data_IF_773172455408
#
_entry.id   IF_773172455408
#
_cell.length_a   1.000
_cell.length_b   1.000
_cell.length_c   1.000
_cell.angle_alpha   90.00
_cell.angle_beta   90.00
_cell.angle_gamma   90.00
#
_symmetry.space_group_name_H-M   'P 1'
#
loop_
_entity.id
_entity.type
_entity.pdbx_description
1 polymer ?
#
# COMPACT_ATOMS: atom_id res chain seq x y z
N UNK A 1 -8.69 9.85 -7.80
CA UNK A 1 -7.71 10.73 -7.15
C UNK A 1 -6.45 9.99 -6.25
N UNK A 2 -5.23 10.41 -6.38
CA UNK A 2 -4.31 9.74 -5.88
C UNK A 2 -3.74 9.75 -4.31
N UNK A 3 -3.48 8.96 -3.37
CA UNK A 3 -3.80 8.66 -1.98
C UNK A 3 -2.21 9.51 -1.59
N UNK A 4 -2.11 10.69 -0.47
CA UNK A 4 -1.12 10.58 0.25
C UNK A 4 -0.83 9.97 1.34
N UNK A 5 -0.14 9.03 1.57
CA UNK A 5 0.54 8.23 2.66
C UNK A 5 1.45 9.32 3.75
N UNK A 6 0.79 9.32 4.96
CA UNK A 6 1.59 9.93 5.81
C UNK A 6 1.91 9.03 6.96
N UNK A 7 3.20 9.38 7.54
CA UNK A 7 3.64 7.82 8.42
C UNK A 7 3.67 9.51 9.41
N UNK A 8 3.75 8.71 10.82
CA UNK A 8 3.97 9.54 12.68
C UNK A 8 4.10 8.58 13.17
N UNK A 9 4.54 8.92 14.63
CA UNK A 9 5.42 7.27 15.45
C UNK A 9 3.94 6.44 16.35
N UNK A 10 3.05 7.38 15.75
CA UNK A 10 1.50 6.48 16.53
C UNK A 10 0.56 6.17 15.55
N UNK A 11 0.36 6.52 14.30
CA UNK A 11 -0.04 6.17 12.98
C UNK A 11 0.33 6.60 11.82
N UNK A 12 -0.04 5.90 10.83
CA UNK A 12 -0.34 5.92 9.35
C UNK A 12 -1.92 6.07 8.71
N UNK A 13 -1.93 7.33 7.75
CA UNK A 13 -3.06 7.95 7.48
C UNK A 13 -2.62 7.73 6.10
N UNK A 14 -3.86 7.12 4.95
CA UNK A 14 -4.16 7.60 3.73
C UNK A 14 -5.58 8.40 3.64
N UNK A 15 -5.04 9.37 2.78
CA UNK A 15 -6.10 10.33 2.68
C UNK A 15 -5.65 11.11 1.21
N UNK A 16 -6.82 11.46 0.46
CA UNK A 16 -6.91 11.94 -0.54
C UNK A 16 -5.80 13.03 -1.09
N UNK A 17 -4.88 13.03 -2.19
CA UNK A 17 -3.58 14.06 -1.87
C UNK A 17 -4.49 15.50 -2.63
N UNK A 18 -4.40 16.60 -2.19
CA UNK A 18 -4.66 17.98 -2.44
C UNK A 18 -3.57 18.44 -3.08
N UNK A 19 -2.79 18.92 -4.16
CA UNK A 19 -1.99 20.11 -4.15
C UNK A 19 -1.90 21.40 -4.06
N UNK A 20 -2.89 21.29 -3.90
CA UNK A 20 -3.24 22.92 -3.51
C UNK A 20 -2.59 23.11 -1.80
N UNK A 21 -2.75 21.74 -0.86
CA UNK A 21 -3.11 21.88 0.22
C UNK A 21 -1.62 21.30 0.66
N UNK A 22 -1.27 20.21 0.13
CA UNK A 22 0.09 19.38 0.26
C UNK A 22 0.95 19.17 -0.82
N UNK A 23 1.36 20.44 -1.27
CA UNK A 23 2.52 21.16 -1.43
C UNK A 23 3.45 21.71 -0.64
N UNK A 24 2.86 21.66 0.43
CA UNK A 24 4.21 22.07 1.30
C UNK A 24 3.94 21.44 2.57
N UNK A 25 5.09 21.67 3.47
CA UNK A 25 5.24 21.30 4.69
C UNK A 25 3.88 21.33 5.96
N UNK A 26 3.88 22.66 5.80
CA UNK A 26 2.61 23.17 6.62
C UNK A 26 1.19 22.67 6.25
N UNK A 27 1.03 22.51 5.26
CA UNK A 27 -0.01 21.40 4.67
C UNK A 27 -0.29 20.21 5.09
N UNK A 28 0.90 19.04 4.75
CA UNK A 28 1.12 18.01 5.59
C UNK A 28 1.00 17.84 6.82
N UNK A 29 1.36 18.66 7.41
CA UNK A 29 1.16 18.80 9.04
C UNK A 29 -0.04 19.40 9.71
N UNK A 30 -0.72 19.71 8.92
CA UNK A 30 -1.92 20.19 8.83
C UNK A 30 -2.56 18.62 9.45
N UNK A 31 -2.71 18.16 8.26
CA UNK A 31 -3.24 16.53 8.36
C UNK A 31 -2.85 15.83 9.33
N UNK A 32 -1.24 15.85 9.86
CA UNK A 32 -0.71 15.06 10.74
C UNK A 32 0.64 16.19 11.54
N UNK A 33 0.05 16.74 11.99
CA UNK A 33 1.27 17.20 13.28
C UNK A 33 2.75 16.88 13.32
N UNK A 34 2.74 15.17 13.95
CA UNK A 34 4.03 14.55 14.13
C UNK A 34 4.21 13.93 13.22
N UNK A 35 3.88 14.05 11.82
CA UNK A 35 4.45 13.34 10.79
C UNK A 35 6.05 13.24 10.29
N UNK A 36 6.12 12.10 10.27
CA UNK A 36 7.97 11.87 9.84
C UNK A 36 8.25 11.72 9.00
N UNK A 37 7.18 11.08 7.52
CA UNK A 37 7.35 10.56 6.45
C UNK A 37 6.29 11.27 5.71
N UNK A 38 6.30 11.53 4.19
CA UNK A 38 5.07 11.10 3.78
C UNK A 38 5.81 10.83 1.95
N UNK A 39 4.71 10.67 1.91
CA UNK A 39 4.81 10.69 -0.09
C UNK A 39 3.76 10.28 -0.43
N UNK A 40 2.74 10.34 -2.30
CA UNK A 40 2.13 10.27 -2.39
C UNK A 40 2.14 8.91 -3.40
N UNK A 41 1.11 7.94 -2.79
CA UNK A 41 0.97 6.57 -3.57
C UNK A 41 0.61 6.75 -5.21
N UNK A 42 0.36 5.69 -6.06
CA UNK A 42 -0.44 5.56 -6.96
C UNK A 42 -2.06 5.48 -7.03
N UNK A 43 -2.32 4.55 -5.90
CA UNK A 43 -4.06 4.88 -6.27
C UNK A 43 -4.63 4.19 -5.10
N UNK A 44 -5.74 4.23 -4.70
CA UNK A 44 -6.58 3.88 -3.24
C UNK A 44 -6.98 2.60 -4.14
N UNK A 45 -6.39 1.48 -3.45
CA UNK A 45 -7.02 0.13 -3.99
C UNK A 45 -8.10 -0.38 -2.92
N UNK A 46 -8.11 0.37 -1.60
CA UNK A 46 -9.77 -0.32 -0.62
C UNK A 46 -9.81 1.04 0.38
N UNK A 47 -10.60 1.61 0.64
CA UNK A 47 -11.12 2.65 1.38
C UNK A 47 -12.44 2.23 2.10
N UNK A 48 -11.92 2.38 3.58
CA UNK A 48 -13.30 1.83 4.44
C UNK A 48 -13.79 0.47 4.00
N UNK A 49 -13.20 -0.85 3.84
CA UNK A 49 -13.24 -1.94 3.55
C UNK A 49 -14.11 -2.33 2.56
N UNK A 50 -13.78 -1.06 1.52
CA UNK A 50 -14.44 -1.09 -0.22
C UNK A 50 -13.60 -1.38 -1.22
N UNK A 51 -13.61 -2.19 -1.80
CA UNK A 51 -12.46 -2.01 -3.20
C UNK A 51 -12.65 -0.55 -4.04
N UNK A 52 -11.97 -0.17 -4.67
CA UNK A 52 -12.32 1.06 -5.51
C UNK A 52 -12.59 0.46 -6.48
N UNK A 53 -13.50 1.43 -7.51
CA UNK A 53 -13.90 1.22 -8.45
C UNK A 53 -13.05 1.74 -9.55
N UNK A 54 -13.03 1.87 -11.08
CA UNK A 54 -11.86 1.82 -12.35
C UNK A 54 -11.98 3.12 -12.19
N UNK A 55 -12.71 4.07 -12.04
CA UNK A 55 -13.03 5.53 -12.47
C UNK A 55 -11.99 6.53 -11.19
N UNK A 56 -11.91 5.59 -10.16
CA UNK A 56 -10.89 6.14 -9.12
C UNK A 56 -9.45 6.28 -9.03
N UNK A 57 -8.77 5.51 -10.20
CA UNK A 57 -7.56 5.62 -10.66
C UNK A 57 -7.92 6.63 -11.95
N UNK A 58 -8.60 7.23 -12.27
CA UNK A 58 -8.49 8.56 -13.11
C UNK A 58 -7.50 7.91 -14.79
N UNK A 59 -6.70 9.10 -14.36
CA UNK A 59 -5.58 8.98 -15.50
C UNK A 59 -4.71 7.93 -15.52
N UNK A 60 -4.41 7.00 -14.28
CA UNK A 60 -3.57 6.58 -14.10
C UNK A 60 -3.47 5.16 -15.42
N UNK A 61 -2.19 5.20 -15.96
CA UNK A 61 -1.69 4.44 -17.28
C UNK A 61 -1.64 3.42 -17.07
N UNK A 62 -2.52 2.47 -17.43
CA UNK A 62 -2.25 1.23 -17.45
C UNK A 62 -2.48 0.88 -16.02
N UNK A 63 -4.08 1.03 -14.98
CA UNK A 63 -4.10 1.02 -13.55
C UNK A 63 -4.34 -0.57 -13.48
N UNK A 64 -5.41 -1.23 -14.65
CA UNK A 64 -6.05 -2.09 -14.50
C UNK A 64 -5.07 -3.68 -15.54
N UNK A 65 -4.18 -2.75 -16.75
CA UNK A 65 -3.54 -3.99 -16.82
C UNK A 65 -3.21 -5.18 -16.23
N UNK A 66 -2.64 -6.66 -16.20
CA UNK A 66 -2.36 -7.36 -15.68
C UNK A 66 -0.54 -7.17 -15.06
N UNK A 67 -0.35 -6.71 -13.96
CA UNK A 67 1.07 -6.77 -13.55
C UNK A 67 1.26 -7.15 -12.39
N UNK A 68 2.55 -7.31 -11.85
CA UNK A 68 2.98 -7.37 -10.18
C UNK A 68 2.72 -6.20 -9.91
N UNK A 69 1.82 -6.08 -8.70
CA UNK A 69 1.60 -4.68 -7.67
C UNK A 69 2.54 -5.07 -6.48
N UNK A 70 2.47 -4.28 -6.24
CA UNK A 70 3.31 -3.87 -4.34
C UNK A 70 1.85 -2.61 -3.87
N UNK A 71 1.44 -3.34 -2.51
CA UNK A 71 0.46 -2.42 -1.80
C UNK A 71 0.86 -2.34 -0.53
N UNK A 72 0.18 -1.33 0.56
CA UNK A 72 0.05 -1.29 1.83
C UNK A 72 -1.15 -0.57 1.90
N UNK A 73 -1.23 -1.74 3.13
CA UNK A 73 -2.83 -1.41 4.05
C UNK A 73 -2.75 -1.85 5.21
N UNK A 74 -4.24 -1.46 6.15
CA UNK A 74 -4.17 -1.85 7.12
C UNK A 74 -5.08 -1.98 7.25
N UNK A 75 -5.36 -3.03 8.12
CA UNK A 75 -6.55 -4.33 8.38
C UNK A 75 -7.70 -3.84 9.53
N UNK A 76 -8.77 -4.70 9.58
CA UNK A 76 -9.52 -3.77 10.35
C UNK A 76 -9.12 -3.97 11.99
N UNK A 77 -8.28 -4.34 12.26
CA UNK A 77 -7.79 -4.49 13.55
C UNK A 77 -6.53 -3.06 13.66
N UNK A 78 -6.53 -2.50 12.56
CA UNK A 78 -5.52 -1.50 12.27
C UNK A 78 -4.10 -1.73 12.30
N UNK A 79 -3.98 -3.23 11.85
CA UNK A 79 -2.16 -3.36 11.89
C UNK A 79 -1.85 -3.28 10.53
N UNK A 80 -0.71 -2.30 10.35
CA UNK A 80 0.22 -2.37 8.46
C UNK A 80 0.21 -3.61 8.14
N UNK A 81 -0.03 -3.79 6.91
CA UNK A 81 0.77 -4.99 6.29
C UNK A 81 1.02 -4.19 4.61
N UNK A 82 2.07 -4.69 4.87
CA UNK A 82 2.55 -4.63 3.26
C UNK A 82 2.79 -6.03 2.37
N UNK A 83 2.34 -5.66 1.06
CA UNK A 83 2.55 -6.97 0.22
C UNK A 83 2.95 -7.10 -0.97
N UNK A 84 3.13 -7.99 -1.88
CA UNK A 84 2.85 -8.21 -2.92
C UNK A 84 1.84 -9.35 -4.31
N UNK A 85 1.39 -8.34 -5.14
CA UNK A 85 0.55 -9.79 -5.89
C UNK A 85 1.37 -11.47 -6.36
N UNK A 86 1.40 -12.12 -5.90
CA UNK A 86 2.16 -13.24 -6.66
C UNK A 86 2.20 -13.57 -8.10
N UNK A 87 0.81 -13.20 -8.53
CA UNK A 87 0.84 -13.37 -10.01
C UNK A 87 -0.09 -11.61 -10.84
N UNK A 88 0.21 -11.58 -11.67
CA UNK A 88 -0.11 -10.59 -12.64
C UNK A 88 -1.38 -10.28 -12.39
N UNK A 89 -1.91 -9.14 -11.74
CA UNK A 89 -3.32 -8.57 -11.19
C UNK A 89 -3.60 -7.21 -11.74
N UNK A 90 -5.02 -7.08 -12.49
CA UNK A 90 -5.23 -5.49 -12.07
C UNK A 90 -5.45 -4.92 -11.19
N UNK A 91 -5.27 -3.63 -10.84
CA UNK A 91 -5.77 -2.76 -9.88
C UNK A 91 -7.15 -3.14 -9.31
N UNK A 92 -8.23 -3.12 -9.93
CA UNK A 92 -9.48 -3.61 -9.56
C UNK A 92 -9.71 -4.93 -8.59
N UNK A 93 -9.40 -5.89 -9.10
CA UNK A 93 -9.16 -7.03 -8.84
C UNK A 93 -8.44 -7.41 -7.49
N UNK A 94 -7.11 -6.50 -7.85
CA UNK A 94 -6.25 -6.34 -6.73
C UNK A 94 -7.35 -5.95 -5.52
N UNK A 95 -7.69 -4.65 -5.53
CA UNK A 95 -8.79 -3.64 -4.59
C UNK A 95 -9.85 -5.03 -3.97
N UNK A 96 -9.89 -5.64 -4.57
CA UNK A 96 -11.51 -6.58 -4.44
C UNK A 96 -10.74 -7.52 -3.61
N UNK A 97 -9.92 -8.41 -4.10
CA UNK A 97 -8.96 -9.37 -3.42
C UNK A 97 -8.15 -8.88 -1.87
N UNK A 98 -8.06 -7.86 -1.70
CA UNK A 98 -7.70 -7.05 -0.30
C UNK A 98 -8.68 -6.66 0.27
N UNK A 99 -10.25 -6.28 0.14
CA UNK A 99 -11.34 -6.36 0.51
C UNK A 99 -11.85 -7.84 1.24
N UNK A 100 -11.36 -8.15 0.48
CA UNK A 100 -11.95 -9.77 1.05
C UNK A 100 -11.24 -10.39 2.06
N UNK A 101 -9.92 -9.91 1.88
CA UNK A 101 -8.79 -10.73 3.01
C UNK A 101 -9.17 -9.39 4.27
N UNK A 102 -10.14 -8.84 4.10
CA UNK A 102 -9.93 -7.68 5.61
C UNK A 102 -9.39 -6.59 5.55
N UNK A 103 -8.75 -6.35 4.61
CA UNK A 103 -8.33 -4.73 4.38
C UNK A 103 -9.08 -3.46 4.55
N UNK A 104 -8.81 -2.48 5.58
CA UNK A 104 -9.71 -1.41 5.67
C UNK A 104 -9.48 -0.65 4.59
N UNK A 105 -8.45 -0.25 4.54
CA UNK A 105 -7.77 0.51 3.70
C UNK A 105 -6.30 -0.23 3.09
N UNK A 106 -6.50 0.51 1.77
CA UNK A 106 -4.97 0.26 0.74
C UNK A 106 -4.72 0.66 0.12
N UNK A 107 -3.44 1.02 -0.20
CA UNK A 107 -3.24 1.76 -1.83
C UNK A 107 -1.91 0.84 -1.90
N UNK A 108 -1.95 1.19 -3.57
CA UNK A 108 -0.88 0.92 -4.77
C UNK A 108 0.47 1.28 -4.64
N UNK A 109 1.44 0.78 -4.04
CA UNK A 109 2.87 1.75 -4.54
C UNK A 109 2.99 1.45 -5.63
N UNK A 110 3.69 0.20 -6.16
CA UNK A 110 4.48 0.54 -7.73
C UNK A 110 4.23 -0.91 -8.10
N UNK A 111 4.33 -0.89 -9.61
CA UNK A 111 3.63 -2.04 -10.41
C UNK A 111 4.97 -2.11 -11.33
N UNK A 112 4.72 -3.81 -11.81
CA UNK A 112 5.68 -4.28 -12.88
C UNK A 112 6.93 -4.33 -12.33
N UNK A 113 7.83 -4.24 -12.96
CA UNK A 113 9.58 -4.98 -13.56
C UNK A 113 9.73 -4.53 -11.80
N UNK A 114 9.29 -2.98 -11.14
CA UNK A 114 10.02 -2.73 -9.69
C UNK A 114 9.45 -3.54 -8.74
N UNK A 115 8.02 -3.87 -8.60
CA UNK A 115 7.65 -4.43 -7.56
C UNK A 115 8.36 -5.71 -6.97
N UNK A 116 8.79 -5.35 -5.73
CA UNK A 116 10.01 -6.00 -4.66
C UNK A 116 8.91 -6.17 -3.50
N UNK A 117 9.44 -7.53 -2.88
CA UNK A 117 8.99 -7.80 -1.38
C UNK A 117 10.31 -8.64 -0.85
N UNK A 118 10.79 -8.05 -0.02
CA UNK A 118 11.95 -8.95 0.94
C UNK A 118 11.40 -9.28 2.39
N UNK A 119 11.72 -10.40 3.23
CA UNK A 119 11.57 -10.76 4.10
C UNK A 119 12.70 -11.57 5.23
N UNK A 120 13.02 -10.86 5.76
CA UNK A 120 14.44 -11.39 6.72
C UNK A 120 15.78 -11.85 5.85
N UNK A 121 15.76 -10.98 5.09
CA UNK A 121 16.75 -10.75 3.70
C UNK A 121 16.68 -11.78 2.24
N UNK A 122 15.71 -12.18 1.90
CA UNK A 122 15.25 -12.92 0.88
C UNK A 122 14.21 -12.50 0.35
N UNK A 123 14.40 -12.17 -0.57
CA UNK A 123 12.91 -11.72 -2.04
C UNK A 123 12.61 -13.06 -1.87
N UNK A 124 10.76 -12.16 -2.03
CA UNK A 124 9.68 -12.86 -1.95
C UNK A 124 9.36 -13.19 -3.02
N UNK A 125 9.94 -12.17 -4.14
CA UNK A 125 8.94 -12.65 -5.59
C UNK A 125 10.28 -13.79 -6.56
N UNK A 126 9.35 -14.40 -7.09
CA UNK A 126 10.29 -15.11 -7.97
C UNK A 126 10.72 -14.28 -9.60
N UNK A 127 11.59 -13.53 -9.39
CA UNK A 127 11.69 -12.53 -10.18
C UNK A 127 13.08 -11.23 -9.76
N UNK A 128 13.90 -11.48 -10.62
CA UNK A 128 15.02 -9.90 -9.98
C UNK A 128 14.42 -9.02 -10.36
N UNK A 129 13.98 -7.96 -8.94
CA UNK A 129 13.44 -6.87 -9.23
C UNK A 129 14.22 -5.42 -10.30
N UNK A 130 13.50 -4.96 -10.47
CA UNK A 130 14.66 -3.58 -11.19
C UNK A 130 14.71 -3.07 -9.72
N UNK A 131 16.18 -2.54 -9.74
CA UNK A 131 15.97 -0.97 -8.60
C UNK A 131 15.24 -0.12 -8.52
N UNK A 132 15.18 -0.17 -7.22
CA UNK A 132 14.29 1.30 -6.39
C UNK A 132 14.89 2.19 -5.85
N UNK A 133 14.71 3.69 -5.90
CA UNK A 133 15.44 4.11 -4.95
C UNK A 133 14.92 4.13 -3.65
N UNK A 134 13.68 4.07 -3.00
CA UNK A 134 12.47 4.20 -1.89
C UNK A 134 11.81 2.59 -1.47
N UNK A 135 11.39 2.27 -0.64
CA UNK A 135 10.74 1.53 0.17
C UNK A 135 9.89 1.43 1.22
N UNK A 136 9.29 0.68 1.41
CA UNK A 136 8.50 0.79 2.49
C UNK A 136 8.69 -0.36 3.42
N UNK A 137 9.03 -0.06 4.87
CA UNK A 137 9.64 -0.86 5.48
C UNK A 137 8.93 -1.30 6.60
N UNK A 138 8.23 -2.15 7.24
CA UNK A 138 7.72 -2.88 8.69
C UNK A 138 8.71 -3.33 9.53
N UNK A 139 8.96 -2.59 10.49
CA UNK A 139 10.00 -2.85 11.50
C UNK A 139 9.00 -2.69 13.12
N UNK A 140 9.53 -4.18 13.79
CA UNK A 140 9.01 -3.84 14.91
C UNK A 140 9.15 -2.44 16.02
N UNK A 141 8.32 -2.08 16.76
CA UNK A 141 8.81 -0.85 17.57
C UNK A 141 10.57 -1.06 18.31
N UNK A 142 10.63 -0.35 18.63
CA UNK A 142 12.40 -0.76 19.77
C UNK A 142 11.98 -0.82 20.88
N UNK A 143 12.28 -1.73 21.68
CA UNK A 143 11.92 -2.52 22.54
C UNK A 143 11.04 -3.41 23.10
N UNK A 144 10.44 -3.50 22.11
CA UNK A 144 8.91 -4.63 21.79
C UNK A 144 9.80 -5.89 21.81
N UNK A 145 10.17 -6.76 23.35
CA UNK A 145 10.53 -8.18 22.28
C UNK A 145 9.13 -8.87 21.89
N UNK A 146 7.76 -8.55 22.18
CA UNK A 146 6.68 -9.45 22.11
C UNK A 146 6.01 -9.42 20.49
N UNK A 147 6.31 -8.14 19.48
CA UNK A 147 6.14 -7.73 18.08
C UNK A 147 6.40 -8.59 17.18
N UNK A 148 6.10 -9.35 16.26
CA UNK A 148 6.60 -10.09 15.34
C UNK A 148 6.18 -9.40 14.11
N UNK A 149 7.08 -9.03 12.93
CA UNK A 149 6.59 -9.03 11.43
C UNK A 149 6.27 -10.58 10.99
N UNK A 150 5.19 -11.03 10.80
CA UNK A 150 4.94 -12.16 9.71
C UNK A 150 4.54 -12.04 8.49
N UNK A 151 5.13 -13.24 7.87
CA UNK A 151 4.48 -13.51 6.19
C UNK A 151 3.58 -14.78 6.54
N UNK A 152 2.31 -14.04 5.22
CA UNK A 152 1.40 -14.72 4.98
C UNK A 152 0.71 -14.54 3.81
N UNK A 153 -0.13 -15.46 3.36
CA UNK A 153 -0.17 -15.65 1.86
C UNK A 153 -1.88 -15.69 2.05
N UNK A 154 -2.08 -14.50 1.10
CA UNK A 154 -3.89 -14.27 1.42
C UNK A 154 -3.68 -14.92 -0.12
N UNK A 155 -5.31 -15.89 0.22
CA UNK A 155 -5.68 -15.86 -1.16
C UNK A 155 -6.71 -15.33 -1.66
N UNK A 156 -6.86 -14.81 -3.04
CA UNK A 156 -8.00 -14.05 -3.59
C UNK A 156 -8.49 -15.14 -4.17
N UNK A 157 -9.60 -16.28 -3.62
CA UNK A 157 -10.22 -16.80 -4.50
C UNK A 157 -11.61 -16.55 -4.72
N UNK A 158 -11.27 -16.00 -6.13
CA UNK A 158 -12.57 -15.83 -6.86
C UNK A 158 -13.33 -16.05 -6.53
N UNK A 159 -14.79 -15.82 -6.09
CA UNK A 159 -16.20 -16.45 -5.74
C UNK A 159 -16.61 -16.29 -7.10
N UNK A 160 -17.35 -17.97 -7.50
CA UNK A 160 -18.04 -18.03 -8.64
C UNK A 160 -19.53 -17.70 -7.98
#
# INVERSE_FOLDING_TARGET
>A
QRPLVLIGPKAVKFIPFDNLKHNTLEGIQAEMPDVTDAFVAAGFLVENGQPQPPERFGKLFDFNAPRHRAFWGINQKGQPQIGVSAEPIGSVDLGIALAKAGFRDAVMLDSGASTALAYKGESLVGYTPRPVPHVVGLVPPAGDSGSKVECATVSATAGQ
#
